data_IF_907616590451
#
_entry.id   IF_907616590451
#
_cell.length_a   1.000
_cell.length_b   1.000
_cell.length_c   1.000
_cell.angle_alpha   90.00
_cell.angle_beta   90.00
_cell.angle_gamma   90.00
#
_symmetry.space_group_name_H-M   'P 1'
#
loop_
_entity.id
_entity.type
_entity.pdbx_description
1 polymer ?
#
# COMPACT_ATOMS: atom_id res chain seq x y z
N UNK A 1 18.79 -1.80 -1.26
CA UNK A 1 17.83 -1.28 -3.21
C UNK A 1 16.67 -2.42 -2.67
N UNK A 2 15.76 -1.81 -2.63
CA UNK A 2 14.53 -2.32 -2.66
C UNK A 2 14.02 -2.53 -4.75
N UNK A 3 13.62 -3.68 -5.18
CA UNK A 3 13.03 -3.87 -6.06
C UNK A 3 11.47 -4.18 -6.01
N UNK A 4 10.94 -2.96 -7.44
CA UNK A 4 9.67 -3.52 -7.51
C UNK A 4 9.43 -3.51 -8.53
N UNK A 5 8.24 -4.34 -9.05
CA UNK A 5 7.66 -4.30 -10.55
C UNK A 5 6.49 -3.30 -10.95
N UNK A 6 6.54 -2.60 -11.61
CA UNK A 6 5.79 -1.89 -12.40
C UNK A 6 4.90 -3.02 -13.70
N UNK A 7 3.88 -2.82 -13.66
CA UNK A 7 2.91 -3.68 -14.61
C UNK A 7 2.30 -2.82 -15.41
N UNK A 8 2.27 -2.69 -16.90
CA UNK A 8 1.22 -1.90 -17.76
C UNK A 8 -0.28 -2.97 -17.80
N UNK A 9 -1.46 -1.92 -17.54
CA UNK A 9 -2.75 -3.26 -17.83
C UNK A 9 -2.64 -4.44 -18.80
N UNK A 10 -3.44 -5.15 -18.76
CA UNK A 10 -3.57 -6.34 -19.65
C UNK A 10 -4.23 -5.54 -21.11
N UNK A 11 -3.42 -5.75 -22.28
CA UNK A 11 -3.88 -5.18 -23.61
C UNK A 11 -4.91 -6.80 -23.55
N UNK A 12 -5.71 -6.18 -24.83
CA UNK A 12 -7.13 -6.76 -25.58
C UNK A 12 -6.73 -8.02 -26.11
N UNK A 13 -5.04 -8.23 -25.96
CA UNK A 13 -4.30 -9.32 -27.41
C UNK A 13 -3.90 -10.41 -25.59
N UNK A 14 -4.04 -10.00 -24.77
CA UNK A 14 -3.46 -10.66 -23.48
C UNK A 14 -2.14 -10.00 -22.90
N UNK A 15 -1.24 -9.60 -24.09
CA UNK A 15 -0.03 -8.79 -23.44
C UNK A 15 -0.04 -7.98 -22.21
N UNK A 16 0.95 -8.15 -22.09
CA UNK A 16 1.26 -7.54 -20.73
C UNK A 16 2.52 -6.91 -20.45
N UNK A 17 3.24 -5.95 -20.30
CA UNK A 17 4.73 -5.39 -20.10
C UNK A 17 4.98 -5.23 -18.96
N UNK A 18 6.20 -5.65 -18.38
CA UNK A 18 6.57 -5.38 -16.97
C UNK A 18 7.48 -5.35 -16.95
N UNK A 19 7.92 -4.13 -16.37
CA UNK A 19 9.33 -3.47 -15.89
C UNK A 19 9.53 -3.22 -14.87
N UNK A 20 10.68 -3.89 -14.35
CA UNK A 20 11.35 -3.84 -13.33
C UNK A 20 12.12 -2.70 -13.32
N UNK A 21 12.35 -1.95 -11.61
CA UNK A 21 12.60 -1.06 -11.28
C UNK A 21 13.60 -1.40 -9.75
N UNK A 22 14.80 -0.81 -10.12
CA UNK A 22 16.06 -0.86 -9.07
C UNK A 22 15.56 0.44 -8.12
N UNK A 23 15.23 0.50 -7.22
CA UNK A 23 15.22 1.83 -6.25
C UNK A 23 16.52 1.58 -5.33
N UNK A 24 17.33 3.02 -5.79
CA UNK A 24 18.44 3.25 -4.58
C UNK A 24 18.73 3.04 -2.89
N UNK A 25 16.96 3.60 -2.55
CA UNK A 25 16.58 3.53 -1.49
C UNK A 25 14.97 3.03 -1.54
N UNK A 26 14.11 2.64 -0.63
CA UNK A 26 12.62 2.15 -0.54
C UNK A 26 11.53 3.35 -1.03
N UNK A 27 10.90 3.11 -1.78
CA UNK A 27 9.75 3.75 -2.41
C UNK A 27 8.92 4.11 -1.66
N UNK A 28 8.11 5.24 -1.55
CA UNK A 28 7.43 6.16 -0.49
C UNK A 28 6.15 6.46 -1.45
N UNK A 29 4.72 5.95 -1.91
CA UNK A 29 4.14 6.58 -2.73
C UNK A 29 3.00 7.18 -2.01
N UNK A 30 2.28 8.71 -2.40
CA UNK A 30 0.94 9.13 -1.80
C UNK A 30 0.44 10.07 -2.42
N UNK A 31 -0.83 10.18 -2.04
CA UNK A 31 -1.93 10.53 -3.21
C UNK A 31 -3.15 11.45 -2.55
N UNK A 32 -2.81 12.74 -3.02
CA UNK A 32 -3.79 13.83 -2.84
C UNK A 32 -4.38 14.51 -3.85
N UNK A 33 -5.80 13.69 -4.06
CA UNK A 33 -6.52 14.29 -5.08
C UNK A 33 -6.29 13.63 -6.62
N UNK A 34 -5.61 14.45 -7.62
CA UNK A 34 -5.53 13.92 -8.49
C UNK A 34 -3.93 14.17 -8.35
N UNK A 35 -3.03 14.82 -7.49
CA UNK A 35 -1.78 14.72 -6.67
C UNK A 35 -1.34 12.78 -6.69
N UNK A 36 -0.27 12.59 -7.50
CA UNK A 36 0.48 11.56 -6.81
C UNK A 36 2.48 12.30 -6.37
N UNK A 37 2.98 11.95 -4.91
CA UNK A 37 3.96 12.19 -4.62
C UNK A 37 4.76 10.74 -4.84
N UNK A 38 6.45 10.48 -4.96
CA UNK A 38 7.23 9.57 -4.85
C UNK A 38 8.26 9.71 -4.26
N UNK A 39 8.41 9.59 -2.75
CA UNK A 39 9.45 10.00 -1.98
C UNK A 39 10.96 8.36 -1.97
N UNK A 40 11.95 8.65 -2.42
CA UNK A 40 12.47 7.56 -2.45
C UNK A 40 13.66 7.75 -1.67
N UNK A 41 13.93 7.01 -0.48
CA UNK A 41 14.48 7.20 0.90
C UNK A 41 14.39 6.56 2.44
N UNK A 42 14.41 7.03 3.56
CA UNK A 42 14.19 6.58 4.87
C UNK A 42 14.08 7.52 6.04
N UNK A 43 14.24 8.91 5.21
CA UNK A 43 13.89 10.16 6.37
C UNK A 43 12.89 9.89 7.10
N UNK A 44 12.78 9.95 8.31
CA UNK A 44 10.97 10.22 9.04
C UNK A 44 10.57 11.06 9.00
N UNK A 45 11.21 12.65 9.09
CA UNK A 45 11.45 13.35 8.87
C UNK A 45 10.51 13.91 7.30
N UNK A 46 10.90 13.76 6.40
CA UNK A 46 10.46 13.57 5.35
C UNK A 46 8.99 13.06 5.68
N UNK A 47 9.16 11.39 5.45
CA UNK A 47 7.91 10.29 5.31
C UNK A 47 6.89 10.93 6.29
N UNK A 48 7.10 11.58 7.98
CA UNK A 48 5.89 12.31 8.15
C UNK A 48 5.02 13.34 7.75
N UNK A 49 6.07 14.23 7.34
CA UNK A 49 5.93 15.42 6.24
C UNK A 49 4.66 15.64 5.00
N UNK A 50 5.09 14.31 4.61
CA UNK A 50 4.32 13.94 3.42
C UNK A 50 3.31 13.08 3.49
N UNK A 51 2.93 12.58 4.91
CA UNK A 51 1.75 11.72 5.48
C UNK A 51 0.84 12.61 6.39
N UNK A 52 1.93 13.81 6.68
CA UNK A 52 0.61 15.36 7.49
C UNK A 52 -0.29 15.62 6.16
N UNK A 53 0.89 16.51 5.13
CA UNK A 53 0.09 16.89 4.09
C UNK A 53 -0.58 16.25 3.17
N UNK A 54 -0.42 15.06 2.61
CA UNK A 54 -1.01 13.90 1.98
C UNK A 54 -1.88 12.65 1.87
N UNK A 55 -1.72 12.69 3.53
CA UNK A 55 -2.26 11.58 4.01
C UNK A 55 -1.44 10.15 4.00
N UNK A 56 -2.02 9.00 3.94
CA UNK A 56 -1.08 7.87 4.26
C UNK A 56 -0.87 7.47 2.97
N UNK A 57 0.64 6.48 3.03
CA UNK A 57 1.05 5.74 1.90
C UNK A 57 0.23 5.25 1.46
N UNK A 58 -0.23 5.20 -0.03
CA UNK A 58 -0.87 3.65 -0.25
C UNK A 58 0.06 2.75 -1.09
N UNK A 59 0.87 3.25 -1.91
CA UNK A 59 1.72 1.86 -2.45
C UNK A 59 3.90 2.04 -1.89
N UNK A 60 4.43 1.35 -2.24
CA UNK A 60 5.52 1.68 -1.96
C UNK A 60 6.35 0.54 -0.87
N UNK A 61 7.30 -0.11 -0.39
CA UNK A 61 7.38 -0.61 0.70
C UNK A 61 7.13 -1.97 0.37
N UNK A 62 8.18 -2.30 0.96
CA UNK A 62 8.91 -4.48 0.76
C UNK A 62 7.50 -4.97 1.87
N UNK A 63 6.01 -5.30 1.18
CA UNK A 63 5.94 -6.89 1.62
C UNK A 63 5.46 -6.61 3.07
N UNK A 64 4.61 -5.75 3.56
CA UNK A 64 3.18 -6.17 4.45
C UNK A 64 2.25 -5.22 4.00
N UNK A 65 1.19 -5.61 4.10
CA UNK A 65 0.02 -5.29 4.22
C UNK A 65 0.27 -5.53 5.39
N UNK A 66 0.20 -4.74 6.27
CA UNK A 66 -0.65 -4.76 8.09
C UNK A 66 -2.07 -4.65 7.62
N UNK A 67 -2.78 -5.82 7.27
CA UNK A 67 -3.75 -6.36 7.46
C UNK A 67 -4.26 -5.83 9.12
N UNK A 68 -4.94 -4.92 9.37
CA UNK A 68 -5.26 -5.15 11.03
C UNK A 68 -5.29 -6.83 11.06
N UNK A 69 -4.38 -7.16 12.24
CA UNK A 69 -4.59 -8.68 12.36
C UNK A 69 -6.03 -8.93 12.91
N UNK A 70 -7.38 -9.63 11.80
CA UNK A 70 -8.11 -9.77 12.37
C UNK A 70 -7.70 -11.13 12.96
N UNK A 71 -8.02 -10.90 14.44
CA UNK A 71 -7.84 -11.91 15.67
C UNK A 71 -9.14 -12.27 15.59
N UNK A 72 -9.10 -13.76 14.80
CA UNK A 72 -10.56 -14.16 15.15
C UNK A 72 -10.21 -14.76 16.42
N UNK A 73 -11.14 -14.57 17.23
CA UNK A 73 -11.27 -14.83 18.37
C UNK A 73 -12.51 -16.16 18.48
N UNK A 74 -11.62 -17.40 18.58
CA UNK A 74 -12.18 -18.85 18.40
C UNK A 74 -13.36 -18.95 19.36
N UNK A 75 -14.81 -18.26 18.62
CA UNK A 75 -15.75 -18.44 19.50
C UNK A 75 -16.48 -19.87 18.86
N UNK A 76 -17.11 -20.39 19.76
CA UNK A 76 -17.68 -21.82 19.77
C UNK A 76 -18.91 -22.61 18.33
N UNK A 77 -18.46 -23.09 18.17
CA UNK A 77 -19.73 -23.46 16.84
C UNK A 77 -21.19 -23.32 17.25
N UNK A 78 -21.57 -22.70 15.94
CA UNK A 78 -23.04 -22.06 16.41
C UNK A 78 -23.65 -21.17 17.05
N UNK A 79 -23.04 -19.69 15.95
CA UNK A 79 -23.70 -18.36 15.62
C UNK A 79 -22.60 -17.71 14.53
N UNK A 80 -23.04 -17.19 13.57
CA UNK A 80 -22.60 -16.26 12.68
C UNK A 80 -23.14 -14.34 12.95
N UNK A 81 -22.50 -14.43 14.01
CA UNK A 81 -23.32 -12.44 13.81
C UNK A 81 -21.95 -11.23 12.52
N UNK A 82 -22.75 -11.25 11.79
CA UNK A 82 -21.54 -10.01 11.17
C UNK A 82 -21.81 -8.86 12.36
N UNK A 83 -21.16 -8.49 12.35
CA UNK A 83 -21.52 -6.77 13.32
C UNK A 83 -20.15 -6.08 12.17
N UNK A 84 -21.03 -4.67 11.06
CA UNK A 84 -20.30 -3.81 10.30
C UNK A 84 -19.99 -2.72 11.59
N UNK A 85 -18.81 -2.30 11.42
CA UNK A 85 -18.61 -1.20 12.22
C UNK A 85 -18.55 0.02 11.35
N UNK A 86 -18.56 1.57 11.29
CA UNK A 86 -18.97 2.72 11.17
C UNK A 86 -17.75 3.26 11.35
N UNK A 87 -16.89 4.08 11.14
CA UNK A 87 -15.63 4.81 11.32
C UNK A 87 -16.10 6.16 11.49
N UNK A 88 -15.52 6.91 12.41
CA UNK A 88 -15.78 8.15 12.66
C UNK A 88 -13.97 8.78 13.01
#
# INVERSE_FOLDING_TARGET
PTGDTIRSPLMADGSQTVTSVLWVAPPHYYKAGRLIALYVGSDNDVIDALQDAMGPRFAGGAGARRCPAIRFRQLRPSFLTVVRSTTT
#
